data_IF_745498211981
#
_entry.id   IF_745498211981
#
_cell.length_a   1.000
_cell.length_b   1.000
_cell.length_c   1.000
_cell.angle_alpha   90.00
_cell.angle_beta   90.00
_cell.angle_gamma   90.00
#
_symmetry.space_group_name_H-M   'P 1'
#
loop_
_entity.id
_entity.type
_entity.pdbx_description
1 polymer ?
#
# COMPACT_ATOMS: atom_id res chain seq x y z
N UNK A 1 12.24 -6.65 2.16
CA UNK A 1 10.80 -5.50 2.63
C UNK A 1 9.74 -6.17 3.61
N UNK A 2 10.58 -6.79 4.75
CA UNK A 2 10.04 -7.86 5.26
C UNK A 2 9.80 -7.42 6.82
N UNK A 3 10.69 -6.38 7.39
CA UNK A 3 10.31 -5.96 8.81
C UNK A 3 9.75 -4.44 9.14
N UNK A 4 8.86 -3.93 8.18
CA UNK A 4 8.01 -2.75 8.29
C UNK A 4 6.67 -3.35 8.46
N UNK A 5 6.13 -4.25 8.32
CA UNK A 5 4.64 -4.84 8.99
C UNK A 5 5.06 -5.34 9.88
N UNK A 6 5.93 -6.16 10.40
CA UNK A 6 6.08 -6.60 12.11
C UNK A 6 5.90 -4.98 12.57
N UNK A 7 6.92 -4.31 12.76
CA UNK A 7 7.13 -3.24 13.33
C UNK A 7 5.73 -2.45 13.60
N UNK A 8 5.17 -2.27 12.66
CA UNK A 8 3.60 -1.48 12.86
C UNK A 8 2.55 -2.43 13.60
N UNK A 9 2.80 -3.85 13.71
CA UNK A 9 1.80 -4.67 14.42
C UNK A 9 2.33 -4.67 16.32
N UNK A 10 3.84 -4.88 16.01
CA UNK A 10 4.40 -4.94 17.94
C UNK A 10 4.04 -3.50 18.39
N UNK A 11 4.07 -2.10 17.63
CA UNK A 11 3.59 -0.99 17.97
C UNK A 11 2.25 -0.53 18.48
N UNK A 12 1.34 -1.74 18.43
CA UNK A 12 -0.47 -1.60 18.85
C UNK A 12 -0.84 -2.10 20.21
N UNK A 13 0.19 -3.17 20.66
CA UNK A 13 0.36 -3.68 21.36
C UNK A 13 0.76 -3.50 22.80
N UNK A 14 1.30 -2.73 22.67
CA UNK A 14 2.15 -2.19 24.14
C UNK A 14 1.14 -1.27 24.94
N UNK A 15 0.36 -0.49 24.59
CA UNK A 15 -0.75 0.61 24.81
C UNK A 15 -2.23 -0.38 25.96
N UNK A 16 -2.09 -1.45 26.08
CA UNK A 16 -3.08 -2.35 27.22
C UNK A 16 -2.42 -2.15 28.40
N UNK A 17 -2.38 -0.73 29.17
CA UNK A 17 -2.14 -0.72 30.44
C UNK A 17 -3.25 0.49 30.80
N UNK A 18 -4.12 -0.28 31.53
CA UNK A 18 -5.30 1.30 31.58
C UNK A 18 -4.95 0.97 33.45
N UNK A 19 -5.06 2.43 33.74
CA UNK A 19 -6.10 2.90 34.52
C UNK A 19 -7.33 4.52 33.98
N UNK A 20 -7.91 4.66 33.80
CA UNK A 20 -8.62 6.13 34.12
C UNK A 20 -7.78 7.30 33.63
N UNK A 21 -8.62 7.33 32.32
CA UNK A 21 -8.02 8.54 31.45
C UNK A 21 -10.48 8.77 30.83
N UNK A 22 -10.12 10.45 31.22
CA UNK A 22 -11.85 10.65 31.40
C UNK A 22 -11.89 10.43 30.06
N UNK A 23 -13.89 10.48 29.82
CA UNK A 23 -14.07 10.69 28.45
C UNK A 23 -13.67 11.45 27.33
N UNK A 24 -13.28 12.43 27.65
CA UNK A 24 -12.65 13.85 26.80
C UNK A 24 -11.61 12.97 25.90
N UNK A 25 -10.23 12.09 27.05
CA UNK A 25 -8.94 12.13 26.96
C UNK A 25 -9.25 10.88 26.25
N UNK A 26 -10.23 9.48 26.22
CA UNK A 26 -10.75 8.80 24.75
C UNK A 26 -11.15 9.20 24.03
N UNK A 27 -11.98 10.65 24.02
CA UNK A 27 -12.28 11.16 22.64
C UNK A 27 -10.88 11.67 21.97
N UNK A 28 -10.47 12.23 22.41
CA UNK A 28 -8.79 12.86 21.97
C UNK A 28 -8.13 11.70 21.55
N UNK A 29 -7.70 10.70 21.93
CA UNK A 29 -6.94 9.31 21.43
C UNK A 29 -8.11 9.01 20.53
N UNK A 30 -8.87 9.04 20.38
CA UNK A 30 -10.09 8.33 18.99
C UNK A 30 -9.73 9.10 17.83
N UNK A 31 -9.85 10.50 17.98
CA UNK A 31 -9.60 11.71 17.05
C UNK A 31 -8.08 11.67 16.34
N UNK A 32 -7.33 11.46 17.46
CA UNK A 32 -6.13 10.98 17.12
C UNK A 32 -5.68 9.90 16.50
N UNK A 33 -6.39 8.54 16.54
CA UNK A 33 -6.07 7.30 16.24
C UNK A 33 -6.62 7.56 14.38
N UNK A 34 -7.91 8.30 14.43
CA UNK A 34 -8.95 8.86 13.02
C UNK A 34 -7.72 9.33 12.07
N UNK A 35 -7.12 10.52 12.60
CA UNK A 35 -6.37 11.29 12.13
C UNK A 35 -4.90 10.81 10.93
N UNK A 36 -4.47 9.93 12.18
CA UNK A 36 -3.54 8.94 11.03
C UNK A 36 -3.63 7.73 10.86
N UNK A 37 -4.96 7.44 10.92
CA UNK A 37 -5.86 6.55 9.46
C UNK A 37 -6.10 7.03 8.46
N UNK A 38 -6.34 8.12 8.56
CA UNK A 38 -6.62 9.24 7.28
C UNK A 38 -5.21 9.54 6.56
N UNK A 39 -3.93 9.85 7.17
CA UNK A 39 -2.88 9.61 6.73
C UNK A 39 -2.34 8.31 6.01
N UNK A 40 -2.43 7.80 6.41
CA UNK A 40 -1.97 6.53 6.13
C UNK A 40 -2.94 6.02 4.67
N UNK A 41 -4.27 6.19 4.82
CA UNK A 41 -4.94 6.41 3.51
C UNK A 41 -4.63 7.13 2.46
N UNK A 42 -4.08 8.59 2.70
CA UNK A 42 -3.79 9.19 1.35
C UNK A 42 -2.34 8.60 0.90
N UNK A 43 -1.10 8.22 2.42
CA UNK A 43 -0.44 8.05 1.23
C UNK A 43 -0.18 6.50 0.50
N UNK A 44 -0.72 5.63 1.16
CA UNK A 44 -1.32 4.19 0.08
C UNK A 44 -1.20 5.07 -0.99
N UNK A 45 -2.39 5.68 -1.67
CA UNK A 45 -3.30 5.99 -2.31
C UNK A 45 -2.50 6.90 -3.30
N UNK A 46 -1.14 7.70 -2.97
CA UNK A 46 -0.33 8.16 -3.59
C UNK A 46 0.59 6.78 -4.04
N UNK A 47 0.97 5.81 -3.12
CA UNK A 47 1.44 4.80 -3.55
C UNK A 47 1.31 3.89 -4.72
N UNK A 48 -0.25 3.83 -4.93
CA UNK A 48 -1.09 3.28 -5.56
C UNK A 48 -1.06 4.32 -6.92
N UNK A 49 -0.87 5.36 -6.88
CA UNK A 49 -0.72 6.28 -8.09
C UNK A 49 0.37 5.99 -8.53
N UNK A 50 1.74 5.81 -8.27
CA UNK A 50 3.19 5.85 -8.63
C UNK A 50 3.43 4.26 -9.06
N UNK A 51 2.56 3.08 -8.37
CA UNK A 51 2.87 1.96 -9.22
C UNK A 51 2.24 1.85 -10.45
N UNK A 52 0.41 2.49 -10.63
CA UNK A 52 -0.12 2.48 -11.91
C UNK A 52 0.68 3.25 -13.29
N UNK A 53 1.40 4.13 -12.47
CA UNK A 53 1.80 4.72 -13.34
C UNK A 53 3.07 4.16 -13.87
N UNK A 54 4.26 3.29 -13.02
CA UNK A 54 5.23 2.50 -13.41
C UNK A 54 4.46 1.25 -14.25
N UNK A 55 3.46 0.57 -13.96
CA UNK A 55 2.91 -0.10 -14.81
C UNK A 55 2.54 0.00 -16.38
N UNK A 56 2.30 1.76 -16.63
CA UNK A 56 1.82 2.58 -17.56
C UNK A 56 3.04 2.31 -18.59
N UNK A 57 4.21 2.53 -17.94
CA UNK A 57 5.95 2.82 -18.45
C UNK A 57 5.80 1.80 -19.00
N UNK A 58 6.02 0.44 -18.09
CA UNK A 58 6.31 -1.07 -18.79
C UNK A 58 5.41 -0.98 -19.32
N UNK A 59 4.28 -0.98 -19.93
CA UNK A 59 3.40 -1.30 -21.03
C UNK A 59 4.19 -0.57 -22.12
N UNK A 60 4.29 0.46 -22.14
CA UNK A 60 4.55 1.37 -23.34
C UNK A 60 5.95 0.89 -23.59
N UNK A 61 6.97 0.28 -22.52
CA UNK A 61 8.35 -0.05 -23.27
C UNK A 61 7.84 -1.60 -23.91
N UNK A 62 7.19 -2.26 -23.50
CA UNK A 62 6.82 -3.71 -24.09
C UNK A 62 6.45 -3.88 -24.94
N UNK A 63 5.09 -2.84 -25.37
CA UNK A 63 4.40 -2.57 -26.90
C UNK A 63 5.86 -1.99 -27.75
N UNK A 64 6.38 -1.08 -27.58
CA UNK A 64 7.52 -0.87 -28.32
C UNK A 64 8.63 -1.90 -28.60
N UNK A 65 8.99 -2.98 -27.68
CA UNK A 65 9.63 -4.16 -28.00
C UNK A 65 8.77 -4.82 -28.81
N UNK A 66 7.35 -4.47 -29.04
CA UNK A 66 6.69 -5.75 -29.84
C UNK A 66 6.92 -5.60 -31.36
N UNK A 67 7.35 -4.41 -31.92
CA UNK A 67 7.73 -4.19 -32.97
C UNK A 67 9.17 -4.73 -33.22
N UNK A 68 10.10 -5.48 -32.58
CA UNK A 68 11.68 -6.06 -32.84
C UNK A 68 11.24 -6.89 -32.62
N UNK A 69 12.38 -8.19 -33.45
CA UNK A 69 12.76 -9.14 -33.09
C UNK A 69 14.34 -9.68 -32.78
N UNK A 70 14.37 -11.05 -32.14
CA UNK A 70 15.71 -11.06 -31.62
C UNK A 70 15.98 -12.01 -30.36
N UNK A 71 16.57 -12.86 -30.10
CA UNK A 71 16.86 -13.17 -28.81
C UNK A 71 16.71 -12.59 -27.56
N UNK A 72 17.55 -11.36 -27.58
CA UNK A 72 17.05 -10.45 -26.61
C UNK A 72 16.24 -9.21 -26.11
N UNK A 73 15.59 -9.05 -27.59
CA UNK A 73 13.95 -8.74 -27.59
C UNK A 73 13.05 -9.39 -26.78
N UNK A 74 13.06 -10.74 -27.28
CA UNK A 74 12.24 -11.97 -26.50
C UNK A 74 12.46 -11.70 -25.20
N UNK A 75 13.79 -11.67 -24.57
CA UNK A 75 13.66 -12.05 -23.11
C UNK A 75 13.53 -10.60 -22.31
N UNK A 76 14.01 -9.76 -22.95
CA UNK A 76 13.01 -8.38 -22.39
C UNK A 76 11.80 -8.56 -22.28
N UNK A 77 11.12 -8.51 -23.51
CA UNK A 77 9.54 -8.60 -23.19
C UNK A 77 9.22 -9.59 -22.02
N UNK A 78 9.44 -10.70 -22.02
CA UNK A 78 9.30 -11.79 -20.65
C UNK A 78 9.74 -10.98 -19.21
N UNK A 79 10.80 -10.41 -19.37
CA UNK A 79 11.29 -9.66 -18.05
C UNK A 79 10.45 -8.25 -17.91
N UNK A 80 9.81 -7.54 -18.89
CA UNK A 80 8.81 -6.84 -18.95
C UNK A 80 7.30 -7.26 -18.28
N UNK A 81 7.17 -8.65 -18.77
CA UNK A 81 5.70 -8.63 -18.31
C UNK A 81 6.08 -9.58 -17.55
N UNK A 82 7.24 -10.30 -16.48
CA UNK A 82 7.12 -10.63 -14.90
C UNK A 82 6.94 -8.93 -13.64
N UNK A 83 7.76 -7.97 -14.16
CA UNK A 83 7.91 -7.12 -14.18
C UNK A 83 6.61 -6.08 -13.77
N UNK A 84 5.56 -6.19 -14.85
CA UNK A 84 4.20 -5.63 -14.92
C UNK A 84 3.32 -7.09 -13.68
N UNK A 85 3.65 -7.61 -13.93
CA UNK A 85 2.66 -8.78 -12.73
C UNK A 85 3.13 -8.95 -11.30
N UNK A 86 4.27 -8.55 -10.88
CA UNK A 86 5.10 -8.21 -9.84
C UNK A 86 4.18 -6.92 -9.11
N UNK A 87 4.46 -5.68 -10.24
CA UNK A 87 3.98 -4.40 -9.85
C UNK A 87 2.14 -4.89 -9.74
N UNK A 88 1.45 -5.46 -10.78
CA UNK A 88 0.26 -5.70 -10.07
C UNK A 88 -0.39 -6.89 -8.80
N UNK A 89 0.51 -7.13 -8.37
CA UNK A 89 0.50 -7.89 -7.55
C UNK A 89 0.49 -6.82 -5.77
N UNK A 90 1.89 -6.17 -6.45
CA UNK A 90 2.13 -5.06 -5.22
C UNK A 90 0.87 -4.30 -5.25
N UNK A 91 0.09 -3.45 -6.49
CA UNK A 91 -0.78 -2.96 -6.52
C UNK A 91 -1.87 -3.58 -5.43
N UNK A 92 -2.25 -4.98 -5.70
CA UNK A 92 -3.83 -5.59 -5.28
C UNK A 92 -3.25 -5.32 -3.54
N UNK A 93 -1.81 -5.55 -3.10
CA UNK A 93 -1.66 -5.55 -1.88
C UNK A 93 -1.95 -4.30 -0.96
N UNK A 94 -1.50 -2.65 -1.52
CA UNK A 94 -1.33 -1.92 -1.55
C UNK A 94 -2.44 -1.17 -1.15
N UNK A 95 -3.86 -1.62 -2.06
CA UNK A 95 -5.79 -1.89 -1.97
C UNK A 95 -6.58 -2.39 -0.92
N UNK A 96 -5.84 -3.76 -0.49
CA UNK A 96 -6.00 -4.47 0.21
C UNK A 96 -5.66 -3.83 1.59
N UNK A 97 -4.48 -3.07 2.14
CA UNK A 97 -4.20 -2.48 2.84
C UNK A 97 -4.98 -1.12 3.20
N UNK A 98 -5.70 -0.34 1.81
CA UNK A 98 -6.15 0.70 1.87
C UNK A 98 -7.48 0.20 2.45
N UNK A 99 -8.04 -0.63 2.08
CA UNK A 99 -9.70 -1.28 2.39
C UNK A 99 -9.64 -2.03 3.60
N UNK A 100 -8.39 -2.48 4.13
CA UNK A 100 -8.56 -2.53 5.86
C UNK A 100 -8.89 -1.53 6.67
N UNK A 101 -7.81 -0.11 6.28
CA UNK A 101 -7.51 0.45 7.06
C UNK A 101 -8.83 1.43 6.84
N UNK A 102 -9.66 1.87 6.08
CA UNK A 102 -11.78 2.07 5.53
C UNK A 102 -12.07 1.54 6.73
N UNK A 103 -12.09 0.10 6.68
CA UNK A 103 -12.51 -0.30 7.83
C UNK A 103 -12.24 -0.03 9.14
N UNK A 104 -11.39 -0.06 9.66
CA UNK A 104 -10.80 0.25 10.83
C UNK A 104 -11.83 1.68 10.92
N UNK A 105 -11.06 2.67 10.41
CA UNK A 105 -11.80 3.76 10.38
C UNK A 105 -13.27 3.77 10.56
N UNK A 106 -14.13 3.57 9.81
CA UNK A 106 -15.40 2.89 10.11
C UNK A 106 -15.91 2.23 11.71
N UNK A 107 -15.03 1.18 12.55
CA UNK A 107 -15.26 1.14 13.85
C UNK A 107 -15.38 1.82 14.10
N UNK A 108 -14.57 3.55 14.22
CA UNK A 108 -14.21 4.57 14.94
C UNK A 108 -15.14 6.06 14.59
N UNK A 109 -15.68 5.52 13.60
CA UNK A 109 -16.67 6.83 13.37
C UNK A 109 -18.39 6.80 13.53
#
# INVERSE_FOLDING_TARGET
>A
MKLAFAAVLLALSSSFALPTAEPLERRAAVKVNIAKINQAIAEDNRIIAQQRNAINKLYSVNSKLGSMSGKAITSARRAHSNAIAAQKKALAATQSAVNGLKKIRAQFS
#
